data_IF_352908504480
#
_entry.id   IF_352908504480
#
_cell.length_a   1.000
_cell.length_b   1.000
_cell.length_c   1.000
_cell.angle_alpha   90.00
_cell.angle_beta   90.00
_cell.angle_gamma   90.00
#
_symmetry.space_group_name_H-M   'P 1'
#
loop_
_entity.id
_entity.type
_entity.pdbx_description
1 polymer ?
#
# COMPACT_ATOMS: atom_id res chain seq x y z
N UNK A 1 2.64 -12.67 15.53
CA UNK A 1 3.55 -11.78 14.30
C UNK A 1 3.97 -11.03 15.28
N UNK A 2 5.64 -10.77 15.31
CA UNK A 2 6.52 -9.85 16.28
C UNK A 2 6.88 -8.85 14.92
N UNK A 3 6.52 -7.63 15.03
CA UNK A 3 6.92 -6.60 14.17
C UNK A 3 8.19 -6.75 13.92
N UNK A 4 8.34 -6.21 12.68
CA UNK A 4 10.02 -6.42 12.14
C UNK A 4 11.07 -5.23 12.91
N UNK A 5 12.30 -5.68 13.55
CA UNK A 5 13.12 -4.83 14.57
C UNK A 5 14.12 -4.67 12.93
N UNK A 6 14.15 -2.85 13.21
CA UNK A 6 15.17 -2.36 12.33
C UNK A 6 16.64 -2.25 13.62
N UNK A 7 17.56 -3.29 12.91
CA UNK A 7 18.96 -3.45 14.00
C UNK A 7 19.94 -2.69 12.98
N UNK A 8 20.07 -1.88 12.04
CA UNK A 8 21.12 -1.13 11.34
C UNK A 8 20.42 -0.16 10.51
N UNK A 9 21.18 1.29 10.52
CA UNK A 9 20.47 2.04 9.51
C UNK A 9 21.47 3.30 8.74
N UNK A 10 21.60 3.60 7.86
CA UNK A 10 22.68 4.45 7.08
C UNK A 10 22.03 5.06 6.44
N UNK A 11 22.43 6.59 6.66
CA UNK A 11 21.46 7.69 5.59
C UNK A 11 22.95 8.30 4.85
N UNK A 12 22.50 8.24 3.95
CA UNK A 12 23.69 8.90 2.59
C UNK A 12 23.15 10.03 1.85
N UNK A 13 23.33 11.25 2.28
CA UNK A 13 23.11 12.63 1.67
C UNK A 13 23.54 12.67 0.22
N UNK A 14 23.36 13.48 -0.60
CA UNK A 14 23.48 13.41 -2.18
C UNK A 14 24.18 12.10 -2.52
N UNK A 15 23.99 11.26 -2.57
CA UNK A 15 24.55 10.06 -3.27
C UNK A 15 25.72 9.34 -4.46
N UNK A 16 25.30 11.03 -5.17
CA UNK A 16 26.09 10.80 -6.72
C UNK A 16 25.44 10.25 -7.45
N UNK A 17 25.93 9.68 -8.13
CA UNK A 17 25.65 8.52 -9.53
C UNK A 17 25.62 6.86 -8.78
N UNK A 18 24.65 6.39 -9.81
CA UNK A 18 24.90 4.71 -9.21
C UNK A 18 26.26 4.23 -9.77
N UNK A 19 26.74 2.95 -9.36
CA UNK A 19 25.85 2.71 -7.86
C UNK A 19 26.33 3.20 -6.84
N UNK A 20 25.81 3.33 -6.05
CA UNK A 20 26.11 3.94 -4.51
C UNK A 20 26.45 2.95 -3.81
N UNK A 21 27.42 2.97 -2.97
CA UNK A 21 27.96 2.49 -2.23
C UNK A 21 27.56 2.65 -1.29
N UNK A 22 26.97 1.15 -0.01
CA UNK A 22 26.73 1.07 1.16
C UNK A 22 27.36 0.38 2.10
N UNK A 23 27.24 0.79 3.38
CA UNK A 23 27.92 -0.14 4.40
C UNK A 23 27.15 -0.20 5.76
N UNK A 24 26.08 -1.77 6.35
CA UNK A 24 25.38 -0.97 7.26
C UNK A 24 26.32 -1.95 8.77
N UNK A 25 26.27 -1.19 9.55
CA UNK A 25 27.12 -1.70 10.90
C UNK A 25 25.78 -1.86 12.15
N UNK A 26 26.08 -3.13 12.48
CA UNK A 26 24.65 -3.68 13.44
C UNK A 26 25.92 -3.98 14.77
N UNK A 27 24.78 -4.50 15.61
CA UNK A 27 25.45 -5.22 17.24
C UNK A 27 26.31 -7.00 16.87
N UNK A 28 26.91 -7.26 17.29
CA UNK A 28 27.70 -8.53 17.06
C UNK A 28 26.83 -9.21 18.01
N UNK A 29 26.20 -8.91 18.82
CA UNK A 29 24.84 -9.86 19.73
C UNK A 29 23.54 -10.24 18.54
N UNK A 30 23.94 -9.54 17.89
CA UNK A 30 22.61 -10.11 16.49
C UNK A 30 22.96 -11.23 16.34
N UNK A 31 24.16 -11.42 15.87
CA UNK A 31 24.93 -12.45 14.77
C UNK A 31 24.84 -14.03 15.66
N UNK A 32 24.92 -13.49 17.77
CA UNK A 32 25.44 -14.73 17.97
C UNK A 32 24.52 -15.38 18.77
N UNK A 33 22.79 -15.18 18.02
CA UNK A 33 21.37 -15.89 18.69
C UNK A 33 21.85 -17.18 18.39
N UNK A 34 21.21 -18.04 19.09
CA UNK A 34 21.09 -19.26 18.78
C UNK A 34 19.75 -19.78 18.29
N UNK A 35 19.13 -18.57 17.49
CA UNK A 35 17.83 -18.88 16.76
C UNK A 35 18.32 -18.06 15.63
N UNK A 36 18.61 -18.63 14.08
CA UNK A 36 18.47 -17.67 13.12
C UNK A 36 17.19 -17.17 12.81
N UNK A 37 17.27 -15.61 12.99
CA UNK A 37 16.34 -14.59 12.29
C UNK A 37 17.03 -14.66 11.26
N UNK A 38 15.94 -14.48 10.70
CA UNK A 38 16.07 -13.88 8.79
C UNK A 38 15.84 -12.11 8.71
N UNK A 39 17.24 -11.80 8.71
CA UNK A 39 17.35 -10.27 7.94
C UNK A 39 17.39 -10.15 6.49
N UNK A 40 17.06 -8.69 6.50
CA UNK A 40 16.90 -8.33 5.07
C UNK A 40 17.30 -6.97 5.06
N UNK A 41 17.08 -6.46 3.90
CA UNK A 41 17.92 -5.06 3.50
C UNK A 41 17.35 -4.78 2.28
N UNK A 42 16.76 -3.23 3.27
CA UNK A 42 15.62 -2.39 2.71
C UNK A 42 16.74 -1.17 2.02
N UNK A 43 16.33 -0.46 0.41
CA UNK A 43 16.77 0.63 0.59
C UNK A 43 15.54 1.37 -0.09
N UNK A 44 15.47 2.90 0.40
CA UNK A 44 14.63 3.90 -0.29
C UNK A 44 15.55 5.14 -0.49
N UNK A 45 15.11 6.02 -1.46
CA UNK A 45 15.37 7.48 -1.67
C UNK A 45 14.50 8.15 -1.72
N UNK A 46 14.38 9.53 -0.69
CA UNK A 46 13.52 9.90 -0.78
C UNK A 46 13.94 11.66 -1.20
N UNK A 47 13.20 12.26 -1.67
CA UNK A 47 13.39 13.64 -2.06
C UNK A 47 13.85 14.64 -0.50
N UNK A 48 14.31 15.96 -0.82
CA UNK A 48 14.40 16.94 0.54
C UNK A 48 13.18 17.18 0.94
N UNK A 49 11.60 16.79 0.46
CA UNK A 49 10.31 17.18 1.40
C UNK A 49 10.22 15.39 1.99
N UNK A 50 11.01 14.59 2.16
CA UNK A 50 11.05 13.53 2.58
C UNK A 50 9.79 12.37 2.03
N UNK A 51 9.58 12.61 0.40
CA UNK A 51 8.81 11.94 -0.42
C UNK A 51 9.53 10.77 -0.62
N UNK A 52 8.99 9.74 -0.38
CA UNK A 52 9.66 8.65 -1.03
C UNK A 52 9.70 8.57 -2.78
N UNK A 53 10.56 8.49 -3.29
CA UNK A 53 11.26 8.37 -4.72
C UNK A 53 11.52 7.21 -5.34
N UNK A 54 11.85 6.21 -4.88
CA UNK A 54 12.66 4.92 -5.05
C UNK A 54 12.50 4.05 -4.11
N UNK A 55 12.36 2.53 -3.96
CA UNK A 55 12.37 1.28 -2.99
C UNK A 55 12.59 0.33 -3.59
N UNK A 56 13.16 -0.60 -2.69
CA UNK A 56 13.33 -1.91 -2.95
C UNK A 56 12.01 -2.77 -3.14
N UNK A 57 11.42 -3.32 -4.27
CA UNK A 57 10.53 -4.56 -4.29
C UNK A 57 10.70 -5.95 -3.94
N UNK A 58 11.48 -5.94 -4.29
CA UNK A 58 12.66 -7.29 -3.51
C UNK A 58 13.25 -7.57 -2.34
N UNK A 59 12.90 -8.79 -1.38
CA UNK A 59 13.80 -9.05 -0.27
C UNK A 59 15.22 -9.44 -0.71
N UNK A 60 15.80 -9.07 -0.09
CA UNK A 60 17.17 -9.06 -0.26
C UNK A 60 17.50 -9.73 1.45
N UNK A 61 17.89 -10.58 1.60
CA UNK A 61 18.31 -11.44 3.05
C UNK A 61 19.29 -11.51 3.21
N UNK A 62 19.70 -11.35 4.03
CA UNK A 62 21.31 -11.37 4.59
C UNK A 62 21.47 -12.27 5.88
N UNK A 63 22.51 -12.73 5.68
CA UNK A 63 23.15 -13.57 7.16
C UNK A 63 23.94 -12.98 7.76
N UNK A 64 23.91 -12.38 8.81
CA UNK A 64 24.58 -12.07 10.20
C UNK A 64 25.90 -12.47 10.55
N UNK A 65 26.94 -12.10 10.33
CA UNK A 65 28.20 -13.04 10.80
C UNK A 65 29.25 -13.83 9.43
N UNK A 66 28.47 -13.92 8.32
CA UNK A 66 29.17 -14.23 7.40
C UNK A 66 29.50 -12.99 6.47
N UNK A 67 30.68 -12.49 6.39
CA UNK A 67 31.66 -11.43 5.95
C UNK A 67 31.53 -11.69 4.07
N UNK A 68 31.59 -12.96 3.79
CA UNK A 68 31.69 -13.14 2.40
C UNK A 68 30.50 -13.20 1.37
N UNK A 69 29.40 -13.63 1.67
CA UNK A 69 28.40 -13.41 1.48
C UNK A 69 27.61 -12.21 1.32
N UNK A 70 27.65 -11.40 2.04
CA UNK A 70 27.18 -10.19 1.93
C UNK A 70 28.18 -8.91 1.30
N UNK A 71 29.17 -9.23 0.82
CA UNK A 71 30.36 -8.23 0.60
C UNK A 71 30.08 -7.72 -1.11
N UNK A 72 29.13 -8.41 -1.46
CA UNK A 72 28.76 -7.62 -2.94
C UNK A 72 27.45 -7.70 -3.18
N UNK A 73 26.69 -7.65 -2.50
CA UNK A 73 24.98 -7.20 -2.62
C UNK A 73 24.82 -6.55 -3.13
N UNK A 74 23.78 -6.58 -4.20
CA UNK A 74 23.39 -5.27 -5.19
C UNK A 74 22.21 -5.32 -4.88
N UNK A 75 21.44 -4.27 -4.40
CA UNK A 75 20.16 -3.68 -3.75
C UNK A 75 19.32 -2.76 -4.81
N UNK A 76 18.76 -3.44 -6.04
CA UNK A 76 18.03 -2.69 -7.21
C UNK A 76 16.21 -1.82 -5.92
N UNK A 77 16.02 -1.16 -6.80
CA UNK A 77 15.63 -0.10 -6.23
C UNK A 77 14.50 0.20 -7.61
N UNK A 78 13.09 -0.09 -7.63
CA UNK A 78 12.14 0.48 -8.82
C UNK A 78 11.75 1.88 -8.21
N UNK A 79 11.48 2.39 -9.43
CA UNK A 79 10.65 3.79 -9.19
C UNK A 79 9.18 4.05 -8.25
N UNK A 80 9.16 4.81 -7.22
CA UNK A 80 8.12 4.48 -6.62
C UNK A 80 7.17 5.84 -7.43
N UNK A 81 5.85 5.09 -8.54
CA UNK A 81 5.49 6.15 -9.03
C UNK A 81 4.45 7.72 -8.15
N UNK A 82 4.69 8.95 -8.48
CA UNK A 82 4.46 9.97 -7.45
C UNK A 82 2.74 9.74 -7.15
N UNK A 83 1.88 9.17 -8.05
CA UNK A 83 0.55 8.80 -7.98
C UNK A 83 0.03 7.75 -7.04
N UNK A 84 1.03 6.81 -6.70
CA UNK A 84 1.17 5.74 -5.57
C UNK A 84 1.14 6.11 -4.19
N UNK A 85 2.20 7.39 -3.92
CA UNK A 85 2.21 7.95 -2.93
C UNK A 85 0.89 8.86 -2.25
N UNK A 86 0.09 9.41 -3.17
CA UNK A 86 -0.86 10.89 -2.65
C UNK A 86 -1.53 10.16 -2.01
N UNK A 87 -1.63 10.87 -0.22
CA UNK A 87 -1.91 10.57 0.65
C UNK A 87 -3.49 10.19 0.11
N UNK A 88 -4.01 9.09 1.06
CA UNK A 88 -5.85 8.46 0.33
C UNK A 88 -6.62 9.66 1.08
N UNK A 89 -7.65 9.94 -0.51
CA UNK A 89 -8.41 11.50 0.08
C UNK A 89 -8.95 10.85 1.21
N UNK A 90 -9.07 11.95 1.89
CA UNK A 90 -9.96 11.78 3.18
C UNK A 90 -11.33 12.08 3.11
N UNK A 91 -11.59 12.84 1.87
CA UNK A 91 -12.96 13.02 2.01
C UNK A 91 -13.22 12.64 0.46
N UNK A 92 -14.85 12.16 0.20
CA UNK A 92 -15.79 12.28 -1.19
C UNK A 92 -15.08 13.60 -2.03
N UNK A 93 -14.80 14.76 -1.78
CA UNK A 93 -14.79 15.88 -2.42
C UNK A 93 -13.31 16.18 -2.47
N UNK A 94 -12.46 15.75 -2.09
CA UNK A 94 -11.28 15.62 -2.28
C UNK A 94 -10.58 14.95 -3.44
N UNK A 95 -11.33 13.27 -3.06
CA UNK A 95 -11.81 12.26 -4.29
C UNK A 95 -11.93 12.42 -5.58
N UNK A 96 -12.93 13.77 -5.62
CA UNK A 96 -13.28 14.05 -7.02
C UNK A 96 -12.56 15.37 -7.31
N UNK A 97 -11.83 16.10 -6.85
CA UNK A 97 -10.56 16.77 -7.14
C UNK A 97 -9.38 16.34 -7.51
N UNK A 98 -9.01 14.94 -6.68
CA UNK A 98 -7.59 14.38 -7.22
C UNK A 98 -8.33 13.46 -8.45
N UNK A 99 -9.50 13.48 -9.00
CA UNK A 99 -9.70 12.74 -10.03
C UNK A 99 -10.40 11.35 -10.19
N UNK A 100 -10.76 11.22 -8.78
CA UNK A 100 -11.58 9.97 -8.83
C UNK A 100 -12.94 9.69 -9.35
N UNK A 101 -13.51 8.81 -9.96
CA UNK A 101 -14.52 8.59 -10.69
C UNK A 101 -15.86 8.50 -10.04
N UNK A 102 -15.56 7.36 -8.83
CA UNK A 102 -16.25 6.65 -7.98
C UNK A 102 -15.47 6.88 -6.72
N UNK A 103 -16.48 6.71 -5.55
CA UNK A 103 -16.84 6.34 -4.39
C UNK A 103 -17.31 5.73 -3.28
N UNK A 104 -17.04 5.42 -2.46
CA UNK A 104 -17.86 4.18 -1.70
C UNK A 104 -17.55 4.29 -0.24
N UNK A 105 -18.34 4.43 0.71
CA UNK A 105 -18.08 4.61 2.49
C UNK A 105 -19.24 3.60 2.57
N UNK A 106 -18.50 3.27 4.21
CA UNK A 106 -19.57 2.27 4.95
C UNK A 106 -18.91 2.57 6.99
N UNK A 107 -19.70 2.79 7.56
CA UNK A 107 -19.60 3.11 9.12
C UNK A 107 -19.04 2.08 9.83
N UNK A 108 -19.10 1.23 9.87
CA UNK A 108 -19.28 -0.25 10.76
C UNK A 108 -18.23 -1.45 9.85
N UNK A 109 -16.54 -1.32 10.24
CA UNK A 109 -15.61 -0.28 10.92
C UNK A 109 -15.68 0.67 9.52
N UNK A 110 -15.79 1.70 10.15
CA UNK A 110 -15.61 2.69 9.73
C UNK A 110 -14.65 3.13 8.42
N UNK A 111 -14.87 3.03 6.86
CA UNK A 111 -13.70 2.48 5.74
C UNK A 111 -14.64 3.44 4.34
N UNK A 112 -13.37 4.00 3.79
CA UNK A 112 -14.02 4.12 2.29
C UNK A 112 -13.27 3.86 1.27
N UNK A 113 -13.85 3.78 -0.26
CA UNK A 113 -13.09 3.40 -1.81
C UNK A 113 -12.89 4.87 -2.16
N UNK A 114 -11.81 4.95 -2.61
CA UNK A 114 -11.62 5.68 -4.47
C UNK A 114 -11.37 4.84 -5.28
N UNK A 115 -12.09 5.53 -6.92
CA UNK A 115 -11.47 4.53 -7.73
C UNK A 115 -11.56 5.67 -8.79
N UNK A 116 -10.13 5.20 -8.81
CA UNK A 116 -9.19 6.69 -10.08
C UNK A 116 -9.03 5.86 -11.41
N UNK A 117 -9.76 6.24 -12.27
CA UNK A 117 -10.02 5.95 -13.87
C UNK A 117 -8.41 5.26 -14.40
N UNK A 118 -7.92 3.69 -14.66
CA UNK A 118 -7.05 3.51 -15.29
C UNK A 118 -5.33 3.90 -14.36
N UNK A 119 -5.80 4.49 -13.23
CA UNK A 119 -4.61 5.00 -12.60
C UNK A 119 -4.31 3.66 -11.33
N UNK A 120 -5.24 4.09 -10.12
CA UNK A 120 -5.71 3.49 -8.97
C UNK A 120 -6.81 2.94 -8.27
N UNK A 121 -6.88 2.40 -7.15
CA UNK A 121 -8.31 2.23 -6.59
C UNK A 121 -7.11 2.25 -4.96
N UNK A 122 -8.44 3.56 -3.95
CA UNK A 122 -7.35 3.79 -2.71
C UNK A 122 -8.60 3.40 -1.98
N UNK A 123 -8.30 2.28 -1.15
CA UNK A 123 -9.06 1.85 0.43
C UNK A 123 -8.38 2.24 1.45
N UNK A 124 -9.44 2.90 2.26
CA UNK A 124 -8.91 3.45 3.64
C UNK A 124 -9.84 2.66 4.71
N UNK A 125 -9.56 2.19 6.04
CA UNK A 125 -10.10 1.06 6.46
C UNK A 125 -9.88 2.01 8.32
N UNK A 126 -10.53 1.25 9.13
CA UNK A 126 -10.26 1.49 10.54
C UNK A 126 -10.08 3.44 10.55
N UNK A 127 -11.38 3.80 10.27
CA UNK A 127 -11.88 4.93 10.64
C UNK A 127 -10.74 6.19 9.65
N UNK A 128 -9.37 5.60 8.82
CA UNK A 128 -8.47 6.54 8.29
C UNK A 128 -7.42 5.79 8.85
N UNK A 129 -7.50 4.84 9.84
CA UNK A 129 -6.10 4.88 10.48
C UNK A 129 -5.04 3.86 8.97
N UNK A 130 -5.77 3.33 8.53
CA UNK A 130 -4.62 2.35 7.90
C UNK A 130 -5.44 2.28 6.11
N UNK A 131 -4.58 2.64 5.22
CA UNK A 131 -4.85 2.08 3.95
C UNK A 131 -4.26 0.90 2.87
N UNK A 132 -4.68 0.88 2.04
CA UNK A 132 -4.07 0.40 0.70
C UNK A 132 -4.22 1.19 -0.70
N UNK A 133 -3.29 1.24 -1.00
CA UNK A 133 -3.05 1.90 -2.22
C UNK A 133 -2.84 0.91 -3.49
N UNK A 134 -3.50 0.19 -4.51
CA UNK A 134 -3.39 -0.16 -5.90
C UNK A 134 -3.42 -0.38 -7.22
N UNK A 135 -2.43 -0.50 -7.87
CA UNK A 135 -2.33 0.01 -9.37
C UNK A 135 -4.11 -0.69 -9.52
N UNK A 136 -4.77 -0.06 -10.70
CA UNK A 136 -6.18 -0.16 -11.17
C UNK A 136 -6.03 -1.55 -12.33
N UNK A 137 -6.13 -2.52 -11.72
CA UNK A 137 -6.59 -4.20 -12.39
C UNK A 137 -7.49 -3.64 -13.80
N UNK A 138 -8.21 -2.44 -13.95
CA UNK A 138 -9.50 -2.83 -14.68
C UNK A 138 -10.53 -3.65 -14.08
N UNK A 139 -11.72 -2.86 -14.36
CA UNK A 139 -12.82 -3.23 -14.46
C UNK A 139 -13.58 -5.06 -14.65
N UNK A 140 -13.86 -5.89 -14.62
CA UNK A 140 -14.89 -6.75 -15.03
C UNK A 140 -16.35 -7.00 -14.46
N UNK A 141 -17.44 -6.65 -15.34
CA UNK A 141 -18.39 -6.56 -15.33
C UNK A 141 -19.24 -7.89 -16.12
N UNK A 142 -19.60 -8.63 -15.09
CA UNK A 142 -20.69 -9.71 -14.43
C UNK A 142 -21.82 -9.25 -14.17
N UNK A 143 -22.63 -9.81 -15.49
CA UNK A 143 -24.24 -8.46 -15.43
C UNK A 143 -24.67 -7.11 -14.84
N UNK A 144 -25.05 -6.95 -13.55
CA UNK A 144 -25.15 -5.98 -13.03
C UNK A 144 -24.11 -5.23 -12.14
N UNK A 145 -23.11 -6.44 -11.98
CA UNK A 145 -21.85 -6.07 -11.20
C UNK A 145 -20.49 -5.86 -11.90
N UNK A 146 -20.02 -4.62 -11.24
CA UNK A 146 -18.48 -3.97 -11.38
C UNK A 146 -17.80 -5.11 -10.58
N UNK A 147 -16.55 -5.66 -10.95
CA UNK A 147 -15.53 -6.15 -10.07
C UNK A 147 -14.35 -5.97 -10.49
N UNK A 148 -13.45 -5.38 -9.40
CA UNK A 148 -11.85 -4.93 -9.27
C UNK A 148 -11.39 -6.09 -8.84
N UNK A 149 -10.13 -6.44 -8.91
CA UNK A 149 -9.16 -7.69 -8.29
C UNK A 149 -7.73 -7.42 -8.32
N UNK A 150 -7.76 -6.72 -7.84
CA UNK A 150 -6.50 -6.23 -7.18
C UNK A 150 -5.24 -7.25 -6.49
N UNK A 151 -3.76 -7.17 -6.33
CA UNK A 151 -3.72 -7.85 -5.69
C UNK A 151 -1.83 -7.46 -5.72
N UNK A 152 -1.28 -6.57 -4.35
CA UNK A 152 0.23 -6.37 -3.90
C UNK A 152 0.41 -7.41 -2.93
N UNK A 153 2.15 -6.99 -2.62
CA UNK A 153 2.76 -7.44 -1.52
C UNK A 153 1.76 -7.24 -0.07
N UNK A 154 1.28 -6.38 -0.04
CA UNK A 154 0.51 -6.23 1.52
C UNK A 154 -0.48 -6.76 1.47
N UNK A 155 -1.22 -7.35 0.67
CA UNK A 155 -2.65 -8.12 0.22
C UNK A 155 -3.53 -8.12 -0.66
N UNK A 156 -4.61 -8.87 -0.91
CA UNK A 156 -5.22 -8.61 -1.98
C UNK A 156 -6.50 -7.88 -1.46
N UNK A 157 -7.36 -7.42 -2.68
CA UNK A 157 -8.43 -6.19 -2.42
C UNK A 157 -9.43 -6.87 -3.68
N UNK A 158 -10.15 -7.45 -3.28
CA UNK A 158 -11.22 -7.24 -3.91
C UNK A 158 -12.65 -6.46 -3.88
N UNK A 159 -13.53 -5.71 -4.97
CA UNK A 159 -14.36 -4.79 -5.02
C UNK A 159 -15.43 -5.00 -5.55
N UNK A 160 -16.58 -5.09 -5.04
CA UNK A 160 -18.17 -5.62 -6.20
C UNK A 160 -18.97 -4.42 -5.96
N UNK A 161 -19.26 -3.68 -6.81
CA UNK A 161 -20.32 -2.66 -6.91
C UNK A 161 -21.06 -3.38 -7.72
N UNK A 162 -22.37 -3.15 -6.82
CA UNK A 162 -23.68 -3.50 -7.71
C UNK A 162 -24.93 -2.14 -7.70
N UNK A 163 -25.39 -2.51 -8.92
CA UNK A 163 -26.22 -1.35 -9.30
C UNK A 163 -27.50 -1.34 -8.65
N UNK A 164 -27.34 -1.47 -7.18
CA UNK A 164 -29.31 -1.41 -6.49
C UNK A 164 -29.13 -0.58 -5.15
N UNK A 165 -30.08 -0.10 -5.30
CA UNK A 165 -30.26 1.42 -4.36
C UNK A 165 -29.54 0.66 -2.90
N UNK A 166 -28.76 1.97 -2.50
CA UNK A 166 -28.49 1.51 -1.10
C UNK A 166 -28.25 2.80 0.21
N UNK A 167 -29.18 2.90 1.06
CA UNK A 167 -28.92 3.40 2.20
C UNK A 167 -28.07 3.16 3.34
N UNK A 168 -27.72 4.66 3.69
CA UNK A 168 -26.04 4.72 4.84
C UNK A 168 -27.49 5.21 5.81
N UNK A 169 -27.15 3.98 6.46
CA UNK A 169 -27.43 3.40 7.61
C UNK A 169 -27.40 4.87 9.34
N UNK A 170 -26.31 5.37 9.10
CA UNK A 170 -25.95 6.65 9.74
C UNK A 170 -26.99 7.80 9.46
N UNK A 171 -26.56 8.00 8.13
CA UNK A 171 -27.33 8.95 7.41
C UNK A 171 -28.50 8.97 7.54
N UNK A 172 -28.75 7.84 6.39
CA UNK A 172 -29.93 8.29 5.78
C UNK A 172 -30.15 8.09 4.56
N UNK A 173 -28.80 8.91 4.23
CA UNK A 173 -28.87 9.09 2.53
C UNK A 173 -28.87 8.01 1.56
N UNK A 174 -29.52 8.00 0.32
CA UNK A 174 -29.77 7.19 -0.77
C UNK A 174 -28.80 7.30 -1.43
N UNK A 175 -28.44 6.01 -2.12
CA UNK A 175 -26.85 5.91 -3.53
C UNK A 175 -27.86 4.98 -4.02
N UNK A 176 -26.76 5.24 -5.47
CA UNK A 176 -27.37 3.92 -6.56
C UNK A 176 -26.67 2.83 -6.46
N UNK A 177 -25.33 2.67 -5.45
CA UNK A 177 -24.74 1.14 -5.35
C UNK A 177 -24.54 0.75 -4.14
N UNK A 178 -24.68 -0.27 -4.03
CA UNK A 178 -24.05 -1.37 -3.17
C UNK A 178 -22.77 -1.83 -3.40
N UNK A 179 -21.87 -1.33 -2.01
CA UNK A 179 -20.53 -1.96 -2.54
C UNK A 179 -20.17 -2.79 -1.56
N UNK A 180 -19.37 -4.14 -2.03
CA UNK A 180 -18.91 -4.34 -0.77
C UNK A 180 -17.17 -4.71 -1.65
N UNK A 181 -16.29 -4.49 -0.35
CA UNK A 181 -14.68 -4.64 -0.22
C UNK A 181 -14.38 -5.50 0.74
N UNK A 182 -13.78 -6.86 0.39
CA UNK A 182 -12.95 -7.81 0.59
C UNK A 182 -11.51 -7.62 0.43
N UNK A 183 -10.37 -7.34 1.81
CA UNK A 183 -9.26 -7.47 2.13
C UNK A 183 -8.93 -7.97 2.49
N UNK A 184 -8.00 -9.00 2.19
CA UNK A 184 -7.42 -10.19 2.85
C UNK A 184 -7.98 -11.20 3.80
N UNK A 185 -9.83 -11.42 3.00
CA UNK A 185 -10.68 -12.10 3.57
C UNK A 185 -11.61 -11.70 4.75
N UNK A 186 -11.62 -10.33 4.81
CA UNK A 186 -12.19 -9.19 5.70
C UNK A 186 -12.91 -8.60 4.95
N UNK A 187 -14.10 -8.81 4.95
CA UNK A 187 -15.56 -8.04 4.59
C UNK A 187 -15.74 -6.88 4.88
N UNK A 188 -16.22 -5.75 4.04
CA UNK A 188 -16.83 -4.28 4.17
C UNK A 188 -17.78 -4.22 3.45
N UNK A 189 -18.81 -3.07 4.04
CA UNK A 189 -20.09 -3.42 2.96
C UNK A 189 -20.48 -1.41 3.33
N UNK A 190 -21.19 -1.21 2.61
CA UNK A 190 -21.75 0.20 2.40
C UNK A 190 -22.03 0.23 0.76
N UNK A 191 -22.37 2.08 1.10
CA UNK A 191 -22.50 2.40 -0.46
C UNK A 191 -21.62 3.82 -1.30
N UNK A 192 -22.18 3.38 -2.59
CA UNK A 192 -21.18 4.35 -3.47
C UNK A 192 -21.75 4.87 -4.47
N UNK A 193 -21.52 5.99 -5.24
CA UNK A 193 -22.27 6.66 -5.88
C UNK A 193 -20.77 6.88 -7.03
N UNK A 194 -20.66 7.36 -8.58
CA UNK A 194 -20.12 8.19 -9.21
C UNK A 194 -19.82 9.31 -8.87
N UNK A 195 -18.30 9.76 -9.35
CA UNK A 195 -18.09 11.42 -8.78
C UNK A 195 -18.28 12.86 -9.89
#
# INVERSE_FOLDING_TARGET
>A
DVPARMIAEQHIDNPGNVPVPFALRYDKSFADNDHPMAYAVRAEIRDGDGRLLWTTTQRHTVELGDKEANQNMTVMLERVDAEAQAQPASSKAQAKADGASFWAAGNEPGWHLAVYPEKRLVFVWDYGNSSMTTPNPGAKTEGTETIYMASTETGALKVEISEQPCEDVMSGEAFPYQVKVTRNGTLYSGCGQDL
#
